data_IF_973995423029
#
_entry.id   IF_973995423029
#
_cell.length_a   1.000
_cell.length_b   1.000
_cell.length_c   1.000
_cell.angle_alpha   90.00
_cell.angle_beta   90.00
_cell.angle_gamma   90.00
#
_symmetry.space_group_name_H-M   'P 1'
#
loop_
_entity.id
_entity.type
_entity.pdbx_description
1 polymer ?
#
# COMPACT_ATOMS: atom_id res chain seq x y z
N UNK A 1 7.95 0.53 25.62
CA UNK A 1 8.27 1.90 24.48
C UNK A 1 6.94 2.48 24.14
N UNK A 2 7.04 3.78 24.29
CA UNK A 2 5.89 4.71 24.48
C UNK A 2 6.06 5.40 23.00
N UNK A 3 4.97 5.28 22.33
CA UNK A 3 4.83 5.59 21.13
C UNK A 3 4.75 7.41 21.24
N UNK A 4 5.94 7.88 21.25
CA UNK A 4 5.05 9.17 21.47
C UNK A 4 4.26 9.88 20.56
N UNK A 5 4.55 9.27 19.44
CA UNK A 5 4.04 10.59 18.35
C UNK A 5 5.02 11.70 18.28
N UNK A 6 6.04 11.62 18.36
CA UNK A 6 6.92 12.64 17.83
C UNK A 6 7.52 12.60 16.72
N UNK A 7 7.77 13.71 16.14
CA UNK A 7 8.64 13.21 15.01
C UNK A 7 10.17 12.24 15.21
N UNK A 8 10.19 11.47 14.01
CA UNK A 8 11.14 10.44 14.34
C UNK A 8 12.37 10.90 13.94
N UNK A 9 13.66 11.01 14.87
CA UNK A 9 14.62 11.60 14.76
C UNK A 9 15.59 10.53 14.02
N UNK A 10 15.43 9.13 14.03
CA UNK A 10 15.40 7.98 12.66
C UNK A 10 14.37 7.11 12.30
N UNK A 11 14.82 6.60 11.05
CA UNK A 11 13.98 6.12 10.90
C UNK A 11 13.95 4.51 10.90
N UNK A 12 12.80 3.74 11.24
CA UNK A 12 13.05 2.45 11.40
C UNK A 12 11.66 1.56 10.65
N UNK A 13 12.45 1.17 9.50
CA UNK A 13 11.10 0.31 8.57
C UNK A 13 11.20 -0.97 8.76
N UNK A 14 9.80 -1.83 8.34
CA UNK A 14 9.77 -3.07 8.35
C UNK A 14 10.07 -3.60 7.02
N UNK A 15 11.29 -4.43 7.22
CA UNK A 15 11.76 -5.67 6.29
C UNK A 15 10.83 -7.08 5.88
N UNK A 16 9.83 -6.92 6.81
CA UNK A 16 8.91 -8.32 7.03
C UNK A 16 7.64 -7.80 7.19
N UNK A 17 6.59 -8.04 6.82
CA UNK A 17 5.43 -7.64 7.03
C UNK A 17 4.74 -7.95 8.79
N UNK A 18 4.36 -6.70 9.61
CA UNK A 18 3.95 -6.76 10.66
C UNK A 18 2.99 -6.39 11.22
N UNK A 19 2.56 -6.50 12.41
CA UNK A 19 1.65 -5.69 12.90
C UNK A 19 1.52 -4.59 13.10
N UNK A 20 0.59 -3.22 12.40
CA UNK A 20 0.87 -1.86 13.08
C UNK A 20 0.88 -1.59 14.17
N UNK A 21 0.02 -2.58 15.57
CA UNK A 21 0.07 -2.30 16.86
C UNK A 21 1.77 -3.02 17.34
N UNK A 22 2.65 -3.65 16.32
CA UNK A 22 3.76 -4.15 16.93
C UNK A 22 5.12 -3.27 17.61
N UNK A 23 5.03 -3.96 19.23
CA UNK A 23 6.26 -3.04 19.68
C UNK A 23 7.20 -3.54 19.72
N UNK A 24 7.53 -4.44 18.68
CA UNK A 24 9.41 -4.83 18.45
C UNK A 24 10.33 -3.86 18.47
N UNK A 25 10.03 -3.08 17.49
CA UNK A 25 10.84 -1.59 17.25
C UNK A 25 9.72 -0.35 16.84
N UNK A 26 10.23 0.92 17.28
CA UNK A 26 9.46 2.03 16.84
C UNK A 26 9.38 2.20 15.42
N UNK A 27 8.65 0.95 14.92
CA UNK A 27 8.61 1.34 12.96
C UNK A 27 7.93 2.73 12.99
N UNK A 28 8.78 3.50 12.30
CA UNK A 28 8.25 4.56 11.51
C UNK A 28 6.80 4.70 10.65
N UNK A 29 6.41 5.68 10.79
CA UNK A 29 4.51 6.18 9.06
C UNK A 29 4.75 7.31 9.10
N UNK A 30 4.82 8.12 7.99
CA UNK A 30 4.61 9.23 7.20
C UNK A 30 3.09 9.83 7.91
N UNK A 31 2.98 10.84 8.41
CA UNK A 31 1.41 11.65 8.57
C UNK A 31 1.41 12.36 7.66
N UNK A 32 -0.01 12.38 7.22
CA UNK A 32 -0.45 13.48 5.63
C UNK A 32 -1.60 13.98 6.04
N UNK A 33 -1.55 15.14 6.37
CA UNK A 33 -2.17 16.33 6.22
C UNK A 33 -2.78 16.87 5.28
N UNK A 34 -4.39 17.54 4.81
CA UNK A 34 -4.92 17.93 3.74
C UNK A 34 -5.45 18.99 4.46
N UNK A 35 -5.58 20.14 4.24
CA UNK A 35 -6.28 21.08 4.63
C UNK A 35 -7.71 20.47 4.68
N UNK A 36 -8.90 20.35 5.71
CA UNK A 36 -9.82 20.42 5.67
C UNK A 36 -10.38 18.54 5.13
N UNK A 37 -9.48 18.11 5.01
CA UNK A 37 -9.45 16.51 5.36
C UNK A 37 -9.01 15.33 6.12
N UNK A 38 -9.37 14.11 6.67
CA UNK A 38 -8.72 13.48 7.94
C UNK A 38 -7.43 13.49 7.26
N UNK A 39 -6.77 12.94 8.55
CA UNK A 39 -5.39 12.47 8.67
C UNK A 39 -4.79 11.26 8.26
N UNK A 40 -4.38 11.27 7.36
CA UNK A 40 -3.97 9.57 6.91
C UNK A 40 -2.89 9.30 7.36
N UNK A 41 -2.44 8.33 7.66
CA UNK A 41 -0.97 7.44 7.80
C UNK A 41 -0.23 6.47 6.47
N UNK A 42 0.43 7.24 5.84
CA UNK A 42 1.62 5.72 5.28
C UNK A 42 2.33 5.04 6.06
N UNK A 43 2.63 3.93 6.09
CA UNK A 43 3.01 2.55 6.68
C UNK A 43 3.68 1.77 5.28
N UNK A 44 4.67 1.18 5.41
CA UNK A 44 5.37 0.15 4.90
C UNK A 44 5.32 -1.38 5.71
N UNK A 45 5.16 -2.35 4.99
CA UNK A 45 5.14 -3.68 5.45
C UNK A 45 3.58 -3.66 6.70
N UNK A 46 2.67 -3.89 6.26
CA UNK A 46 1.67 -3.73 7.63
C UNK A 46 0.92 -4.56 6.55
N UNK A 47 0.11 -5.78 8.27
CA UNK A 47 -0.92 -6.67 7.76
C UNK A 47 -2.52 -5.54 8.28
N UNK A 48 -3.53 -5.87 6.89
CA UNK A 48 -4.58 -5.21 6.73
C UNK A 48 -5.69 -6.53 6.72
N UNK A 49 -6.28 -6.36 7.06
CA UNK A 49 -7.82 -7.42 7.26
C UNK A 49 -8.74 -7.08 6.11
N UNK A 50 -8.71 -8.31 5.40
CA UNK A 50 -9.50 -7.77 4.17
C UNK A 50 -11.13 -8.58 4.76
N UNK A 51 -11.83 -8.63 3.27
CA UNK A 51 -13.06 -8.74 3.73
C UNK A 51 -13.13 -9.89 4.22
N UNK A 52 -12.79 -11.35 3.68
CA UNK A 52 -12.78 -12.58 4.19
C UNK A 52 -12.07 -12.70 5.58
N UNK A 53 -11.97 -11.75 6.38
CA UNK A 53 -11.20 -11.99 7.25
C UNK A 53 -10.03 -12.30 7.20
N UNK A 54 -9.57 -12.62 6.35
CA UNK A 54 -8.10 -13.41 5.98
C UNK A 54 -7.04 -11.57 6.12
N UNK A 55 -6.12 -11.71 7.04
CA UNK A 55 -4.78 -10.71 6.60
C UNK A 55 -3.90 -11.05 5.73
N UNK A 56 -3.90 -9.95 5.53
CA UNK A 56 -3.45 -9.41 4.07
C UNK A 56 -2.00 -8.53 4.16
N UNK A 57 -0.84 -8.78 3.93
CA UNK A 57 0.64 -8.02 3.28
C UNK A 57 0.16 -6.85 1.80
N UNK A 58 0.57 -5.35 2.80
CA UNK A 58 0.27 -4.45 2.21
C UNK A 58 1.98 -4.03 2.42
N UNK A 59 2.65 -4.13 1.09
CA UNK A 59 3.68 -3.21 1.25
C UNK A 59 4.01 -1.79 1.47
N UNK A 60 3.10 -0.66 0.82
CA UNK A 60 2.72 0.39 1.01
C UNK A 60 1.22 0.75 1.65
N UNK A 61 0.90 0.93 2.69
CA UNK A 61 -0.53 1.15 3.16
C UNK A 61 -0.64 2.77 3.12
N UNK A 62 -2.07 3.64 3.08
CA UNK A 62 -2.39 4.78 3.59
C UNK A 62 -3.61 4.74 3.96
N UNK A 63 -3.79 4.65 5.67
CA UNK A 63 -4.51 4.38 6.16
C UNK A 63 -4.75 5.76 6.82
N UNK A 64 -6.44 5.54 7.24
CA UNK A 64 -7.07 6.77 8.10
C UNK A 64 -6.13 6.98 9.35
N UNK A 65 -5.78 7.96 10.02
CA UNK A 65 -5.16 7.57 11.37
C UNK A 65 -6.27 7.52 12.50
N UNK A 66 -7.50 7.21 12.40
CA UNK A 66 -8.17 7.54 13.48
C UNK A 66 -8.17 5.68 13.71
N UNK A 67 -8.59 5.12 12.57
CA UNK A 67 -8.56 3.37 12.16
C UNK A 67 -6.56 3.07 13.05
N UNK A 68 -6.01 3.92 12.28
CA UNK A 68 -4.59 3.37 12.97
C UNK A 68 -4.34 3.54 14.54
N UNK A 69 -4.61 4.73 15.10
CA UNK A 69 -5.19 4.70 16.76
C UNK A 69 -5.32 3.47 16.98
N UNK A 70 -7.33 2.94 16.48
CA UNK A 70 -7.78 2.29 16.96
C UNK A 70 -7.08 0.66 17.37
N UNK A 71 -6.50 0.75 15.60
CA UNK A 71 -5.64 -0.81 15.57
C UNK A 71 -4.40 -0.62 16.58
N UNK A 72 -3.75 0.41 17.18
CA UNK A 72 -2.72 0.23 17.90
C UNK A 72 -3.32 0.18 19.33
N UNK A 73 -4.36 0.92 19.46
CA UNK A 73 -5.43 1.01 21.00
C UNK A 73 -5.39 -0.90 21.45
N UNK A 74 -6.43 -1.26 20.25
CA UNK A 74 -7.08 -2.28 20.42
C UNK A 74 -5.77 -3.95 20.12
N UNK A 75 -4.81 -3.42 19.15
CA UNK A 75 -4.38 -4.87 18.93
C UNK A 75 -4.83 -5.40 17.96
N UNK A 76 -5.79 -4.62 16.45
CA UNK A 76 -6.40 -5.26 15.85
C UNK A 76 -5.77 -4.79 14.53
N UNK A 77 -5.92 -5.67 13.36
CA UNK A 77 -5.29 -4.55 12.06
C UNK A 77 -6.22 -3.85 11.51
N UNK A 78 -5.98 -2.67 10.41
CA UNK A 78 -6.76 -1.97 9.75
C UNK A 78 -7.77 -2.43 9.09
N UNK A 79 -8.71 -2.30 8.56
CA UNK A 79 -9.69 -2.73 7.72
C UNK A 79 -9.69 -2.29 6.47
N UNK A 80 -9.80 -3.53 5.59
CA UNK A 80 -9.42 -3.06 4.48
C UNK A 80 -10.02 -1.55 3.70
N UNK A 81 -11.54 -1.53 4.27
CA UNK A 81 -12.35 -0.27 4.11
C UNK A 81 -11.49 1.26 4.81
N UNK A 82 -10.95 0.72 5.19
CA UNK A 82 -9.46 1.94 6.17
C UNK A 82 -8.69 2.59 5.25
N UNK A 83 -8.46 1.66 4.27
CA UNK A 83 -7.06 1.58 3.50
C UNK A 83 -7.68 2.71 2.35
N UNK A 84 -7.30 3.91 1.94
CA UNK A 84 -7.50 4.46 1.05
C UNK A 84 -6.99 4.26 -0.30
N UNK A 85 -5.35 3.98 -0.16
CA UNK A 85 -4.58 3.35 -1.36
C UNK A 85 -4.15 2.62 -0.81
N UNK A 86 -3.26 0.89 -1.48
CA UNK A 86 -2.06 0.22 -1.54
C UNK A 86 -1.83 0.14 -2.81
N UNK A 87 -0.22 -0.52 -2.21
CA UNK A 87 0.87 -0.69 -3.07
C UNK A 87 1.21 -1.57 -2.50
N UNK A 88 1.52 -2.85 -4.08
CA UNK A 88 2.11 -3.95 -3.66
C UNK A 88 3.09 -3.54 -4.61
N UNK A 89 4.43 -3.97 -3.97
CA UNK A 89 5.90 -3.33 -4.58
C UNK A 89 6.41 -4.63 -5.05
N UNK A 90 6.81 -5.34 -6.18
CA UNK A 90 7.16 -6.24 -6.80
C UNK A 90 8.99 -6.35 -7.20
N UNK A 91 9.59 -6.65 -6.64
CA UNK A 91 11.24 -6.28 -7.42
C UNK A 91 11.64 -7.77 -7.84
N UNK A 92 12.18 -8.02 -9.24
CA UNK A 92 12.25 -8.48 -10.18
C UNK A 92 13.23 -8.22 -10.90
N UNK A 93 14.40 -8.86 -11.40
CA UNK A 93 15.72 -8.48 -12.00
C UNK A 93 16.19 -9.25 -13.20
N UNK A 94 15.77 -10.86 -13.45
CA UNK A 94 16.23 -11.48 -14.31
C UNK A 94 14.71 -12.52 -14.63
N UNK A 95 13.93 -12.55 -13.81
CA UNK A 95 12.75 -13.74 -13.93
C UNK A 95 11.51 -12.95 -14.49
N UNK A 96 10.47 -13.68 -15.69
CA UNK A 96 9.09 -13.08 -16.17
C UNK A 96 8.43 -13.04 -14.62
N UNK A 97 7.25 -11.97 -14.50
CA UNK A 97 6.41 -12.50 -13.62
C UNK A 97 5.38 -13.27 -14.46
N UNK A 98 5.19 -14.79 -13.38
CA UNK A 98 4.31 -15.86 -14.03
C UNK A 98 2.94 -15.64 -13.82
N UNK A 99 2.04 -15.42 -14.58
CA UNK A 99 0.65 -15.52 -14.66
C UNK A 99 0.36 -15.68 -13.35
N UNK A 100 0.45 -16.81 -12.56
CA UNK A 100 0.07 -17.50 -11.02
C UNK A 100 0.51 -16.32 -10.37
N UNK A 101 1.50 -15.34 -9.94
CA UNK A 101 1.85 -14.18 -9.14
C UNK A 101 0.32 -13.44 -10.00
N UNK A 102 0.83 -12.64 -10.53
CA UNK A 102 -0.77 -12.11 -11.31
C UNK A 102 -2.43 -12.30 -11.12
N UNK A 103 -2.32 -14.02 -10.68
CA UNK A 103 -4.19 -14.12 -10.31
C UNK A 103 -4.06 -14.12 -8.54
N UNK A 104 -2.91 -14.31 -8.16
CA UNK A 104 -2.59 -14.24 -6.50
C UNK A 104 -2.74 -12.55 -6.35
N UNK A 105 -2.04 -12.26 -6.93
CA UNK A 105 -2.73 -10.31 -6.85
C UNK A 105 -4.07 -10.15 -7.19
N UNK A 106 -5.24 -10.58 -8.24
CA UNK A 106 -5.89 -10.16 -8.19
C UNK A 106 -7.07 -11.24 -7.46
N UNK A 107 -6.78 -12.27 -6.72
CA UNK A 107 -7.31 -12.49 -5.70
C UNK A 107 -7.49 -12.03 -4.35
N UNK A 108 -6.26 -11.31 -4.44
CA UNK A 108 -5.27 -10.13 -2.95
C UNK A 108 -6.55 -8.80 -3.40
N UNK A 109 -6.59 -8.47 -4.82
CA UNK A 109 -7.33 -7.19 -4.52
C UNK A 109 -8.66 -7.27 -4.53
N UNK A 110 -9.07 -8.34 -5.07
CA UNK A 110 -10.64 -8.47 -5.23
C UNK A 110 -11.40 -9.01 -3.19
N UNK A 111 -10.12 -9.10 -2.83
CA UNK A 111 -10.86 -9.47 -1.20
C UNK A 111 -10.47 -8.24 -0.42
N UNK A 112 -9.44 -7.37 -0.47
CA UNK A 112 -9.17 -5.90 0.06
C UNK A 112 -10.05 -4.86 -0.85
N UNK A 113 -10.85 -5.32 -2.11
CA UNK A 113 -12.11 -4.51 -2.28
C UNK A 113 -12.06 -3.07 -1.72
N UNK A 114 -11.43 -2.14 -2.78
CA UNK A 114 -11.66 -0.96 -2.65
C UNK A 114 -10.52 -0.23 -3.69
N UNK A 115 -11.18 0.73 -4.67
CA UNK A 115 -10.40 1.70 -5.76
C UNK A 115 -8.99 1.93 -5.12
N UNK A 116 -8.13 2.47 -5.77
CA UNK A 116 -6.82 2.57 -5.52
C UNK A 116 -5.74 1.94 -4.88
N UNK A 117 -5.55 0.48 -5.86
CA UNK A 117 -4.94 -0.85 -5.37
C UNK A 117 -3.93 -1.30 -6.19
N UNK A 118 -2.40 -0.46 -6.14
CA UNK A 118 -1.35 -0.37 -7.19
C UNK A 118 -0.86 -2.00 -7.13
N UNK A 119 -0.89 -2.58 -8.49
CA UNK A 119 0.54 -3.35 -8.72
C UNK A 119 1.93 -2.86 -9.07
N UNK A 120 2.84 -2.92 -8.61
CA UNK A 120 4.38 -2.20 -8.82
C UNK A 120 5.42 -3.39 -9.18
N UNK A 121 6.00 -3.27 -10.27
CA UNK A 121 6.96 -4.05 -10.24
C UNK A 121 8.35 -3.58 -11.54
N UNK A 122 9.35 -3.88 -11.28
CA UNK A 122 10.61 -3.07 -11.73
C UNK A 122 10.72 -3.94 -13.37
N UNK A 123 9.88 -5.40 -13.38
CA UNK A 123 10.19 -5.87 -14.40
C UNK A 123 9.48 -5.89 -15.92
N UNK A 124 9.50 -5.56 -16.81
CA UNK A 124 8.68 -4.97 -18.39
C UNK A 124 9.00 -6.65 -18.99
N UNK A 125 8.11 -8.00 -18.39
CA UNK A 125 8.10 -8.79 -19.73
C UNK A 125 7.03 -10.14 -19.07
N UNK A 126 5.47 -10.08 -19.34
CA UNK A 126 5.03 -11.35 -19.12
C UNK A 126 2.85 -11.23 -19.62
N UNK A 127 2.78 -12.22 -19.61
CA UNK A 127 1.33 -12.27 -19.54
C UNK A 127 0.25 -11.58 -18.07
N UNK A 128 0.96 -10.77 -17.37
CA UNK A 128 0.71 -10.18 -16.41
C UNK A 128 -0.15 -9.19 -16.78
N UNK A 129 0.53 -8.06 -17.67
CA UNK A 129 -0.08 -6.78 -18.50
C UNK A 129 -1.47 -7.28 -18.78
N UNK A 130 -1.40 -8.05 -20.04
CA UNK A 130 -2.67 -8.39 -20.36
C UNK A 130 -3.39 -8.89 -19.21
N UNK A 131 -3.63 -9.70 -18.02
CA UNK A 131 -4.13 -10.02 -17.15
C UNK A 131 -5.05 -8.46 -16.62
N UNK A 132 -4.11 -7.74 -16.02
CA UNK A 132 -4.76 -6.61 -15.45
C UNK A 132 -5.15 -5.50 -16.23
N UNK A 133 -4.82 -5.64 -17.29
CA UNK A 133 -5.32 -4.38 -18.42
C UNK A 133 -7.26 -5.23 -18.34
N UNK A 134 -7.01 -6.47 -18.71
CA UNK A 134 -8.70 -7.29 -18.73
C UNK A 134 -9.45 -7.50 -17.52
N UNK A 135 -8.61 -6.77 -16.31
CA UNK A 135 -9.43 -6.71 -14.81
C UNK A 135 -9.90 -5.27 -14.64
N UNK A 136 -9.60 -4.40 -15.63
CA UNK A 136 -8.86 -2.89 -15.45
C UNK A 136 -9.02 -2.72 -13.92
N UNK A 137 -7.56 -3.13 -13.65
CA UNK A 137 -6.52 -3.12 -12.29
C UNK A 137 -5.60 -2.03 -12.60
N UNK A 138 -5.56 -1.15 -11.51
CA UNK A 138 -4.55 -0.02 -11.43
C UNK A 138 -2.85 -0.86 -11.81
N UNK A 139 -1.69 -0.65 -11.98
CA UNK A 139 -0.35 -1.08 -12.01
C UNK A 139 0.11 -0.50 -13.14
N UNK A 140 1.51 -0.55 -12.87
CA UNK A 140 2.68 0.29 -13.33
C UNK A 140 3.99 -0.87 -13.77
N UNK A 141 4.44 -0.98 -14.92
CA UNK A 141 5.75 -2.29 -14.66
C UNK A 141 6.54 -1.43 -15.52
N UNK A 142 7.63 -1.98 -15.32
CA UNK A 142 9.36 -1.97 -15.22
C UNK A 142 9.51 -0.39 -14.63
N UNK A 143 8.75 0.26 -13.57
CA UNK A 143 9.34 0.91 -12.71
C UNK A 143 10.98 1.29 -12.25
N UNK A 144 11.68 2.13 -12.23
CA UNK A 144 13.01 1.90 -12.08
C UNK A 144 13.72 3.31 -11.87
N UNK A 145 14.45 3.58 -11.37
CA UNK A 145 15.13 5.34 -11.18
C UNK A 145 15.47 5.76 -12.56
N UNK A 146 15.82 4.84 -13.75
CA UNK A 146 16.48 4.84 -14.88
C UNK A 146 15.43 5.33 -15.92
N UNK A 147 13.99 4.97 -15.53
CA UNK A 147 12.82 5.61 -16.02
C UNK A 147 12.21 6.75 -15.77
N UNK A 148 12.06 7.70 -15.57
CA UNK A 148 11.35 8.64 -14.93
C UNK A 148 10.16 8.84 -14.91
N UNK A 149 9.69 8.49 -16.31
CA UNK A 149 8.16 8.83 -16.98
C UNK A 149 7.40 7.74 -16.56
N UNK A 150 7.86 6.62 -16.34
CA UNK A 150 7.38 5.75 -15.53
C UNK A 150 6.77 5.99 -14.28
N UNK A 151 7.76 6.77 -13.18
CA UNK A 151 7.36 7.22 -11.94
C UNK A 151 6.36 8.26 -11.99
N UNK A 152 6.37 9.36 -12.87
CA UNK A 152 5.78 10.37 -12.65
C UNK A 152 4.27 10.29 -13.31
N UNK A 153 4.04 9.14 -14.52
CA UNK A 153 2.62 8.63 -14.66
C UNK A 153 2.26 7.88 -13.39
N UNK A 154 3.43 7.11 -12.41
CA UNK A 154 2.58 6.28 -11.62
C UNK A 154 2.11 7.55 -10.39
N UNK A 155 3.03 8.39 -9.89
CA UNK A 155 2.78 10.01 -9.33
C UNK A 155 1.09 10.26 -9.34
N UNK A 156 1.12 11.04 -10.90
CA UNK A 156 -0.44 11.21 -11.34
C UNK A 156 -1.81 10.23 -10.99
N UNK A 157 -1.66 9.06 -11.51
CA UNK A 157 -3.18 8.79 -10.59
C UNK A 157 -2.77 8.42 -9.06
N UNK A 158 -1.64 8.34 -8.10
CA UNK A 158 -1.40 8.95 -6.48
C UNK A 158 -2.08 10.44 -6.49
N UNK A 159 -1.62 11.47 -7.35
CA UNK A 159 -2.44 12.37 -7.11
C UNK A 159 -3.61 12.38 -7.49
N UNK A 160 -4.55 12.06 -8.49
CA UNK A 160 -5.83 11.38 -8.67
C UNK A 160 -6.61 11.23 -7.47
N UNK A 161 -6.02 10.04 -6.71
CA UNK A 161 -6.82 9.22 -5.46
C UNK A 161 -6.53 10.69 -4.58
N UNK A 162 -5.57 11.68 -4.67
CA UNK A 162 -5.34 12.57 -3.08
C UNK A 162 -6.64 13.55 -3.47
N UNK A 163 -6.33 13.69 -4.70
CA UNK A 163 -7.64 15.30 -5.21
C UNK A 163 -9.00 14.58 -4.68
N UNK A 164 -9.24 12.97 -5.14
CA UNK A 164 -10.76 12.65 -5.24
C UNK A 164 -10.83 13.09 -3.69
N UNK A 165 -9.99 12.18 -2.66
CA UNK A 165 -9.77 12.45 -1.14
C UNK A 165 -10.28 13.62 -0.75
N UNK A 166 -9.59 14.58 -1.09
CA UNK A 166 -9.96 15.90 -0.51
C UNK A 166 -10.86 16.49 -1.01
N UNK A 167 -12.09 16.03 -2.33
CA UNK A 167 -13.21 16.29 -2.41
C UNK A 167 -14.65 16.07 -1.75
N UNK A 168 -13.97 14.71 -0.64
CA UNK A 168 -15.46 14.20 0.06
C UNK A 168 -15.27 14.90 1.04
#
# INVERSE_FOLDING_TARGET
MTRSGAPATGFYFRTSPTSIFSKLHDYCHAEIRFPRAPVLEAHVGIFVSGKSRVNHECDVAFVYQDEAHTCRANSVHPRSSKVLLSVECKYYLSSSLGVDLGRSFLGLIDDIYTDGRFFISTQNAGSVDRLFSRHKKEYEIGLSPLTPDQEIRLRGSFEKIFRNFKAR
#
